data_IF_629655991141
#
_entry.id   IF_629655991141
#
_cell.length_a   1.000
_cell.length_b   1.000
_cell.length_c   1.000
_cell.angle_alpha   90.00
_cell.angle_beta   90.00
_cell.angle_gamma   90.00
#
_symmetry.space_group_name_H-M   'P 1'
#
loop_
_entity.id
_entity.type
_entity.pdbx_description
1 polymer ?
#
# COMPACT_ATOMS: atom_id res chain seq x y z
N UNK A 1 4.00 8.89 -2.11
CA UNK A 1 2.86 10.29 -2.53
C UNK A 1 1.64 9.59 -2.93
N UNK A 2 0.18 9.93 -2.76
CA UNK A 2 -0.70 9.23 -3.25
C UNK A 2 -0.72 9.37 -4.54
N UNK A 3 -1.44 8.85 -5.92
CA UNK A 3 -1.63 9.14 -7.40
C UNK A 3 -3.03 9.98 -7.50
N UNK A 4 -3.39 10.47 -6.29
CA UNK A 4 -4.38 11.29 -5.89
C UNK A 4 -3.94 12.69 -5.11
N UNK A 5 -3.68 13.76 -5.13
CA UNK A 5 -3.14 14.97 -4.49
C UNK A 5 -2.38 15.05 -3.41
N UNK A 6 -2.10 13.51 -2.48
CA UNK A 6 -1.78 13.72 -1.02
C UNK A 6 -2.72 13.88 -0.22
N UNK A 7 -4.15 13.71 -0.67
CA UNK A 7 -5.43 13.72 0.26
C UNK A 7 -5.25 12.79 1.52
N UNK A 8 -4.72 11.59 1.34
CA UNK A 8 -5.22 10.59 1.84
C UNK A 8 -3.37 9.79 2.36
N UNK A 9 -3.80 9.39 3.37
CA UNK A 9 -2.32 8.15 3.67
C UNK A 9 -2.20 7.38 2.84
N UNK A 10 -1.40 6.83 2.19
CA UNK A 10 -1.56 5.62 1.15
C UNK A 10 -0.33 4.57 1.26
N UNK A 11 -1.05 3.44 1.74
CA UNK A 11 0.06 2.44 1.48
C UNK A 11 0.52 1.15 0.60
N UNK A 12 1.96 1.03 0.50
CA UNK A 12 2.11 0.01 -0.76
C UNK A 12 2.73 -1.46 0.25
N UNK A 13 2.31 -2.34 0.05
CA UNK A 13 3.44 -3.85 0.30
C UNK A 13 3.26 -4.30 -0.78
N UNK A 14 4.72 -5.15 -0.45
CA UNK A 14 5.22 -6.02 -1.23
C UNK A 14 5.50 -7.29 -0.83
N UNK A 15 5.00 -8.71 -1.42
CA UNK A 15 5.69 -9.85 -1.15
C UNK A 15 6.35 -10.49 -2.12
N UNK A 16 7.39 -10.92 -1.95
CA UNK A 16 8.79 -11.51 -2.66
C UNK A 16 8.75 -13.05 -2.63
N UNK A 17 8.01 -13.45 -3.31
CA UNK A 17 8.59 -15.23 -3.67
C UNK A 17 10.02 -15.66 -3.84
N UNK A 18 10.87 -15.87 -3.06
CA UNK A 18 12.32 -16.19 -4.16
C UNK A 18 12.26 -17.47 -4.07
N UNK A 19 12.69 -18.34 -5.20
CA UNK A 19 12.77 -19.77 -5.19
C UNK A 19 13.81 -19.94 -6.14
N UNK A 20 14.53 -20.07 -4.91
CA UNK A 20 16.41 -20.79 -5.58
C UNK A 20 16.73 -21.76 -6.33
N UNK A 21 15.83 -22.65 -6.12
CA UNK A 21 15.74 -23.65 -6.66
C UNK A 21 15.32 -23.71 -8.24
N UNK A 22 14.41 -23.10 -8.77
CA UNK A 22 13.87 -22.80 -10.08
C UNK A 22 14.49 -21.36 -10.48
N UNK A 23 15.42 -20.30 -9.38
CA UNK A 23 15.97 -19.05 -10.06
C UNK A 23 14.96 -18.38 -10.33
N UNK A 24 13.70 -18.14 -9.60
CA UNK A 24 12.98 -17.16 -10.09
C UNK A 24 12.65 -16.31 -8.60
N UNK A 25 11.88 -15.25 -9.28
CA UNK A 25 11.74 -14.28 -8.19
C UNK A 25 9.96 -13.60 -8.60
N UNK A 26 8.61 -14.29 -7.59
CA UNK A 26 7.15 -13.47 -8.15
C UNK A 26 7.23 -12.35 -6.92
N UNK A 27 6.92 -11.24 -7.15
CA UNK A 27 6.35 -10.16 -6.60
C UNK A 27 4.65 -9.81 -6.34
N UNK A 28 4.22 -9.70 -5.36
CA UNK A 28 2.60 -9.68 -4.97
C UNK A 28 2.74 -8.25 -4.95
N UNK A 29 2.03 -7.29 -4.93
CA UNK A 29 2.31 -5.84 -4.66
C UNK A 29 0.43 -5.59 -4.51
N UNK A 30 -0.09 -4.96 -3.58
CA UNK A 30 -1.10 -4.38 -2.87
C UNK A 30 -0.69 -3.07 -2.67
N UNK A 31 -1.94 -1.52 -3.09
CA UNK A 31 -1.83 -0.62 -2.75
C UNK A 31 -3.21 -0.28 -2.43
N UNK A 32 -3.96 0.95 -1.29
CA UNK A 32 -4.98 1.06 -0.72
C UNK A 32 -4.27 2.09 0.32
N UNK A 33 -5.46 2.46 1.11
CA UNK A 33 -5.80 3.40 2.22
C UNK A 33 -4.62 2.80 3.63
N UNK A 34 -4.24 3.76 4.23
CA UNK A 34 -3.31 3.92 5.12
C UNK A 34 -3.66 4.45 6.38
N UNK A 35 -3.43 3.44 7.53
CA UNK A 35 -3.65 4.52 9.05
C UNK A 35 -2.72 4.65 9.18
N UNK A 36 -1.62 5.89 9.76
CA UNK A 36 -0.54 6.48 9.90
C UNK A 36 -0.47 7.91 10.60
N UNK A 37 -2.12 7.92 11.30
CA UNK A 37 -1.90 9.60 11.97
C UNK A 37 -1.70 9.61 13.09
N UNK A 38 -0.88 10.50 13.32
CA UNK A 38 -0.16 11.08 14.84
C UNK A 38 -0.48 12.18 15.77
N UNK A 39 -0.25 12.91 16.46
CA UNK A 39 -0.98 13.71 17.47
C UNK A 39 0.49 14.29 18.55
N UNK A 40 0.40 15.19 18.57
CA UNK A 40 0.93 16.00 19.94
C UNK A 40 0.10 16.09 20.99
N UNK A 41 -0.04 15.24 21.42
CA UNK A 41 -1.26 15.47 22.87
C UNK A 41 -0.61 16.81 23.82
N UNK A 42 -1.35 17.68 24.70
CA UNK A 42 -1.33 18.49 25.35
C UNK A 42 -1.52 18.00 26.66
N UNK A 43 -2.57 17.23 27.29
CA UNK A 43 -3.59 16.91 28.21
C UNK A 43 -3.90 15.33 27.71
N UNK A 44 -4.22 14.87 28.50
CA UNK A 44 -5.35 13.23 28.03
C UNK A 44 -6.39 13.39 27.46
N UNK A 45 -7.37 14.82 27.74
CA UNK A 45 -8.69 14.51 27.05
C UNK A 45 -8.23 14.94 25.26
N UNK A 46 -6.78 15.47 24.78
CA UNK A 46 -6.49 15.33 23.86
C UNK A 46 -5.80 13.94 23.23
N UNK A 47 -4.93 13.24 23.93
CA UNK A 47 -4.58 12.33 23.88
C UNK A 47 -6.11 11.37 23.71
N UNK A 48 -7.07 11.26 24.47
CA UNK A 48 -8.11 9.98 24.11
C UNK A 48 -8.87 10.32 23.28
N UNK A 49 -9.03 12.03 22.86
CA UNK A 49 -9.83 12.08 21.12
C UNK A 49 -9.09 11.65 20.27
N UNK A 50 -8.00 11.88 20.01
CA UNK A 50 -6.89 11.28 19.22
C UNK A 50 -6.91 10.01 19.08
N UNK A 51 -6.77 8.94 20.23
CA UNK A 51 -7.04 7.76 20.16
C UNK A 51 -8.33 7.21 19.37
N UNK A 52 -9.10 7.63 19.91
CA UNK A 52 -10.66 7.53 19.40
C UNK A 52 -10.56 7.38 17.90
N UNK A 53 -10.18 8.47 17.40
CA UNK A 53 -10.37 9.59 15.91
C UNK A 53 -9.58 8.67 14.82
N UNK A 54 -8.05 7.90 15.44
CA UNK A 54 -7.09 6.99 15.04
C UNK A 54 -7.59 5.21 14.70
N UNK A 55 -9.04 5.08 15.55
CA UNK A 55 -9.40 3.57 15.41
C UNK A 55 -9.01 2.94 16.85
N UNK A 56 -8.40 3.17 17.71
CA UNK A 56 -7.80 2.51 19.10
C UNK A 56 -9.54 1.89 19.39
N UNK A 57 -9.12 0.80 20.25
CA UNK A 57 -7.90 0.01 20.17
C UNK A 57 -7.90 -0.74 18.85
N UNK A 58 -8.42 -1.26 17.73
CA UNK A 58 -8.30 -1.98 16.82
C UNK A 58 -7.16 -1.89 15.97
N UNK A 59 -6.34 -0.61 15.66
CA UNK A 59 -5.25 0.17 15.76
C UNK A 59 -4.86 0.27 17.06
N UNK A 60 -3.53 -0.37 17.42
CA UNK A 60 -2.57 -0.20 18.64
C UNK A 60 -1.98 1.15 18.57
N UNK A 61 -1.61 2.31 19.50
CA UNK A 61 -0.60 3.07 19.37
C UNK A 61 0.56 2.96 20.07
N UNK A 62 1.53 3.71 19.68
CA UNK A 62 2.65 4.05 20.34
C UNK A 62 2.84 5.64 20.62
N UNK A 63 3.29 5.56 21.72
CA UNK A 63 3.52 6.82 22.92
C UNK A 63 5.28 6.80 22.99
N UNK A 64 5.39 8.42 23.01
CA UNK A 64 6.76 8.94 23.34
C UNK A 64 6.55 9.93 23.99
N UNK A 65 7.75 10.44 24.21
CA UNK A 65 8.06 11.30 25.36
C UNK A 65 7.98 12.95 24.54
N UNK A 66 7.90 14.57 24.82
CA UNK A 66 8.13 15.65 23.84
C UNK A 66 7.79 15.62 23.00
N UNK A 67 7.92 14.10 21.85
CA UNK A 67 7.81 14.60 19.94
C UNK A 67 8.14 13.45 19.70
N UNK A 68 7.83 13.53 18.02
CA UNK A 68 8.17 12.72 17.12
C UNK A 68 9.28 11.79 17.14
N UNK A 69 10.67 12.58 17.27
CA UNK A 69 11.99 12.62 17.32
C UNK A 69 12.63 11.59 18.70
N UNK A 70 11.74 11.72 19.98
CA UNK A 70 12.11 10.76 20.62
C UNK A 70 12.79 9.68 21.06
N UNK A 71 13.72 9.29 21.34
CA UNK A 71 14.04 7.68 21.09
C UNK A 71 13.04 6.54 22.32
N UNK A 72 12.80 7.59 23.24
CA UNK A 72 11.26 6.92 24.39
C UNK A 72 10.68 6.43 23.89
N UNK A 73 10.41 5.10 22.85
CA UNK A 73 8.88 5.04 22.83
C UNK A 73 8.35 3.91 23.28
N UNK A 74 6.85 4.07 23.59
CA UNK A 74 6.61 3.05 24.58
C UNK A 74 5.15 2.54 23.22
N UNK A 75 5.38 0.77 22.37
CA UNK A 75 4.74 0.85 21.20
C UNK A 75 3.47 -0.87 21.66
N UNK A 76 2.60 -0.99 21.16
CA UNK A 76 1.83 -2.29 21.35
C UNK A 76 0.85 -1.91 22.51
N UNK A 77 0.23 -0.76 22.61
CA UNK A 77 -0.73 0.25 23.22
C UNK A 77 -2.14 -0.77 22.76
N UNK A 78 -2.64 -1.90 23.21
CA UNK A 78 -3.72 -2.24 22.91
C UNK A 78 -5.09 -2.00 23.42
N UNK A 79 -5.10 -1.68 25.17
CA UNK A 79 -6.34 -1.46 25.67
C UNK A 79 -6.30 -0.19 26.56
N UNK A 80 -7.44 0.60 26.92
CA UNK A 80 -7.51 2.01 27.45
C UNK A 80 -7.14 1.83 28.76
N UNK A 81 -7.01 1.03 29.11
CA UNK A 81 -6.37 0.76 30.92
C UNK A 81 -4.63 1.11 30.66
N UNK A 82 -4.40 0.54 29.35
CA UNK A 82 -2.82 0.64 29.11
C UNK A 82 -2.55 1.54 28.79
N UNK A 83 -3.50 2.46 27.90
CA UNK A 83 -3.03 3.57 27.21
C UNK A 83 -3.46 4.72 27.92
N UNK A 84 -4.03 4.98 29.10
CA UNK A 84 -3.82 5.89 30.40
C UNK A 84 -2.71 5.62 31.23
N UNK A 85 -2.42 4.82 31.36
CA UNK A 85 -0.90 4.28 32.75
C UNK A 85 0.20 4.90 31.16
N UNK A 86 0.26 4.36 30.11
CA UNK A 86 1.67 4.89 29.18
C UNK A 86 1.39 6.51 29.36
N UNK A 87 0.13 7.00 28.65
CA UNK A 87 0.19 8.23 28.71
C UNK A 87 0.85 9.21 30.02
N UNK A 88 0.11 8.72 30.99
CA UNK A 88 0.61 9.40 32.33
C UNK A 88 2.31 9.17 32.77
N UNK A 89 2.77 7.97 32.29
CA UNK A 89 4.11 7.32 32.26
C UNK A 89 5.27 8.39 31.15
N UNK A 90 4.52 8.67 29.87
CA UNK A 90 5.21 9.47 28.87
C UNK A 90 5.14 10.94 29.23
N UNK A 91 4.05 11.34 29.87
CA UNK A 91 4.09 13.16 30.47
C UNK A 91 5.26 12.96 31.31
N UNK A 92 4.93 12.61 32.48
CA UNK A 92 6.02 12.26 33.75
C UNK A 92 7.57 12.32 33.03
N UNK A 93 8.06 11.93 32.07
CA UNK A 93 9.32 11.91 31.34
C UNK A 93 9.09 13.18 30.24
N UNK A 94 8.29 13.82 29.99
CA UNK A 94 8.20 14.88 29.00
C UNK A 94 8.76 16.19 29.14
N UNK A 95 9.30 16.85 29.48
CA UNK A 95 10.03 18.34 29.82
C UNK A 95 8.94 19.23 29.76
N UNK A 96 7.97 19.31 28.47
CA UNK A 96 6.98 20.25 28.40
C UNK A 96 5.63 19.82 29.01
N UNK A 97 5.53 18.53 29.10
CA UNK A 97 4.59 17.75 29.47
C UNK A 97 3.47 17.38 28.47
N UNK A 98 4.02 17.14 27.24
CA UNK A 98 3.50 16.83 26.00
C UNK A 98 3.80 15.37 26.02
N UNK A 99 2.56 14.73 25.17
CA UNK A 99 3.21 13.32 24.50
C UNK A 99 2.93 13.22 23.36
N UNK A 100 3.61 12.46 22.24
CA UNK A 100 3.23 12.35 21.43
C UNK A 100 3.13 10.84 21.01
N UNK A 101 1.48 10.82 20.60
CA UNK A 101 0.68 9.99 20.17
C UNK A 101 1.06 9.26 18.25
N UNK A 102 1.06 8.20 18.11
CA UNK A 102 1.18 7.74 16.71
C UNK A 102 0.59 5.93 16.88
N UNK A 103 -0.31 5.92 15.66
CA UNK A 103 -0.43 4.63 15.51
C UNK A 103 0.42 3.70 14.78
N UNK A 104 0.23 2.63 15.84
CA UNK A 104 1.46 1.51 15.32
C UNK A 104 1.54 1.29 13.83
N UNK A 105 2.80 1.44 13.64
CA UNK A 105 2.80 0.80 12.06
C UNK A 105 2.95 -0.33 11.48
N UNK A 106 3.07 -1.14 12.83
CA UNK A 106 3.30 -2.69 12.82
C UNK A 106 2.62 -3.81 12.59
N UNK A 107 2.04 -4.86 11.36
CA UNK A 107 1.59 -5.47 10.67
C UNK A 107 0.51 -5.96 11.67
N UNK A 108 0.96 -6.12 12.44
CA UNK A 108 -0.23 -7.50 13.57
C UNK A 108 -0.69 -6.30 14.67
N UNK A 109 -0.46 -4.82 14.47
CA UNK A 109 -1.35 -3.75 15.09
C UNK A 109 -1.73 -2.46 14.22
N UNK A 110 -1.63 -2.97 13.15
CA UNK A 110 -2.76 -1.55 12.22
C UNK A 110 -3.49 -3.23 11.58
N UNK A 111 -4.80 -3.01 11.45
CA UNK A 111 -5.17 -3.94 10.76
C UNK A 111 -5.60 -3.13 9.24
N UNK A 112 -5.74 -2.00 8.89
CA UNK A 112 -5.19 -1.26 7.37
C UNK A 112 -4.49 -1.80 7.17
N UNK A 113 -3.31 -1.94 7.49
CA UNK A 113 -2.39 -2.84 6.72
C UNK A 113 -1.85 -4.26 6.51
N UNK A 114 -2.62 -4.83 7.68
CA UNK A 114 -3.05 -6.13 7.70
C UNK A 114 -3.92 -6.49 5.95
N UNK A 115 -5.01 -5.81 5.73
CA UNK A 115 -5.88 -5.93 4.90
C UNK A 115 -4.95 -5.88 3.85
N UNK A 116 -4.21 -4.95 3.57
CA UNK A 116 -3.69 -4.64 2.46
C UNK A 116 -2.04 -5.47 1.88
N UNK A 117 -1.73 -6.13 3.05
CA UNK A 117 -0.65 -7.95 3.27
C UNK A 117 -1.44 -8.60 2.78
N UNK A 118 -2.92 -8.74 2.92
CA UNK A 118 -3.97 -9.77 2.48
C UNK A 118 -3.73 -9.74 1.21
N UNK A 119 -4.09 -8.35 0.36
CA UNK A 119 -4.22 -8.47 -1.05
C UNK A 119 -2.98 -8.60 -1.53
N UNK A 120 -1.98 -7.91 -1.23
CA UNK A 120 -0.61 -8.76 -1.96
C UNK A 120 -0.63 -10.15 -1.96
N UNK A 121 -0.90 -10.47 -0.69
CA UNK A 121 -0.67 -12.09 -0.30
C UNK A 121 -1.52 -12.97 -1.85
N UNK A 122 -2.92 -12.28 -1.86
CA UNK A 122 -3.86 -12.87 -3.19
C UNK A 122 -3.39 -12.84 -4.30
N UNK A 123 -2.96 -11.55 -4.86
CA UNK A 123 -2.17 -10.95 -6.13
C UNK A 123 -0.61 -12.01 -6.26
N UNK A 124 0.11 -12.19 -5.35
CA UNK A 124 1.40 -13.02 -5.14
C UNK A 124 1.04 -14.61 -5.60
N UNK A 125 0.25 -14.71 -4.33
CA UNK A 125 -0.88 -16.34 -5.14
C UNK A 125 -1.45 -16.35 -6.48
N UNK A 126 -2.06 -15.65 -6.87
CA UNK A 126 -2.72 -15.18 -8.42
C UNK A 126 -1.04 -15.74 -9.44
N UNK A 127 0.01 -15.04 -9.00
CA UNK A 127 0.44 -14.80 -9.78
C UNK A 127 1.65 -16.12 -10.08
N UNK A 128 1.71 -16.51 -8.67
CA UNK A 128 2.26 -18.26 -8.49
C UNK A 128 1.59 -19.31 -9.38
N UNK A 129 0.19 -19.08 -9.22
CA UNK A 129 -0.44 -19.96 -10.22
C UNK A 129 -0.68 -20.05 -11.77
N UNK A 130 -0.18 -19.07 -12.23
CA UNK A 130 0.02 -18.75 -13.31
C UNK A 130 1.60 -19.46 -14.21
N UNK A 131 0.99 -20.29 -14.69
CA UNK A 131 2.34 -21.07 -15.23
C UNK A 131 3.00 -20.93 -16.53
N UNK A 132 4.53 -20.65 -16.91
CA UNK A 132 4.66 -20.83 -18.44
C UNK A 132 4.05 -21.82 -19.11
N UNK A 133 3.35 -21.91 -20.01
CA UNK A 133 2.76 -22.38 -21.46
C UNK A 133 3.93 -23.23 -21.97
N UNK A 134 5.16 -22.75 -21.94
CA UNK A 134 6.61 -23.56 -22.27
C UNK A 134 7.50 -24.21 -21.54
N UNK A 135 7.47 -23.70 -20.14
CA UNK A 135 8.42 -24.06 -19.37
C UNK A 135 7.59 -24.86 -17.95
N UNK A 136 6.53 -24.32 -17.96
CA UNK A 136 5.86 -24.83 -16.63
C UNK A 136 6.53 -24.18 -15.46
N UNK A 137 7.30 -22.94 -15.68
CA UNK A 137 7.47 -22.86 -14.21
C UNK A 137 6.50 -21.07 -13.57
N UNK A 138 6.43 -21.29 -12.62
CA UNK A 138 5.43 -20.10 -11.91
C UNK A 138 5.91 -18.90 -12.17
N UNK A 139 4.45 -18.01 -12.18
CA UNK A 139 4.78 -16.36 -11.70
C UNK A 139 4.78 -15.71 -13.77
N UNK A 140 4.38 -16.81 -14.58
CA UNK A 140 3.65 -15.98 -15.99
C UNK A 140 2.79 -15.02 -15.82
N UNK A 141 3.52 -13.82 -15.97
CA UNK A 141 2.14 -12.67 -15.96
C UNK A 141 2.48 -11.61 -16.34
N UNK A 142 1.28 -10.30 -16.24
CA UNK A 142 1.57 -9.60 -16.68
C UNK A 142 2.93 -8.78 -16.76
N UNK A 143 3.90 -8.46 -17.75
CA UNK A 143 5.23 -8.31 -17.47
C UNK A 143 5.03 -6.31 -18.22
N UNK A 144 4.06 -6.22 -19.39
CA UNK A 144 4.12 -4.75 -19.69
C UNK A 144 2.84 -4.55 -20.32
N UNK A 145 2.21 -3.42 -20.31
CA UNK A 145 1.02 -2.60 -20.91
C UNK A 145 1.56 -1.86 -21.83
N UNK A 146 1.19 -2.21 -23.21
CA UNK A 146 1.32 -1.43 -24.38
C UNK A 146 0.35 0.00 -24.80
N UNK A 147 0.62 1.03 -24.81
CA UNK A 147 0.14 2.05 -25.20
C UNK A 147 -0.45 2.04 -26.70
N UNK A 148 -1.68 2.84 -26.97
CA UNK A 148 -2.05 3.20 -28.34
C UNK A 148 -3.14 3.10 -28.88
N UNK A 149 -4.32 2.79 -27.83
CA UNK A 149 -5.37 2.76 -27.88
C UNK A 149 -6.12 4.06 -28.82
N UNK A 150 -6.69 3.83 -30.12
CA UNK A 150 -7.21 5.11 -30.85
C UNK A 150 -7.92 5.82 -30.30
N UNK A 151 -7.86 6.99 -30.80
CA UNK A 151 -9.08 8.14 -30.18
C UNK A 151 -10.26 7.88 -30.63
N UNK A 152 -11.53 8.18 -30.05
CA UNK A 152 -12.63 7.63 -31.03
C UNK A 152 -12.89 8.66 -32.16
N UNK A 153 -12.19 10.15 -31.84
CA UNK A 153 -12.15 11.41 -32.58
C UNK A 153 -11.37 11.60 -33.87
N UNK A 154 -10.06 11.82 -33.19
CA UNK A 154 -8.84 12.08 -34.35
C UNK A 154 -8.71 10.53 -34.72
N UNK A 155 -8.70 9.99 -34.22
CA UNK A 155 -7.75 8.37 -34.40
C UNK A 155 -6.42 8.13 -33.88
N UNK A 156 -5.87 9.10 -33.40
CA UNK A 156 -4.26 9.15 -32.81
C UNK A 156 -4.21 8.14 -31.90
N UNK A 157 -3.13 7.50 -31.67
CA UNK A 157 -2.95 6.86 -30.85
C UNK A 157 -3.27 7.61 -29.19
N UNK A 158 -3.69 6.70 -27.78
CA UNK A 158 -3.43 7.64 -27.06
C UNK A 158 -2.70 6.81 -26.15
N UNK A 159 -2.15 7.44 -24.61
CA UNK A 159 -1.55 6.88 -24.13
C UNK A 159 -2.89 5.35 -23.16
N UNK A 160 -3.63 5.64 -23.36
CA UNK A 160 -4.40 3.86 -22.89
C UNK A 160 -4.26 2.54 -23.56
N UNK A 161 -3.75 1.68 -22.61
CA UNK A 161 -3.49 0.57 -23.10
C UNK A 161 -4.31 -0.30 -23.96
N UNK A 162 -3.82 -0.74 -25.24
CA UNK A 162 -4.18 -1.25 -26.57
C UNK A 162 -4.20 -3.02 -26.24
N UNK A 163 -2.80 -3.47 -25.72
CA UNK A 163 -2.59 -4.88 -25.31
C UNK A 163 -1.83 -4.63 -23.99
N UNK A 164 -1.89 -6.43 -23.61
CA UNK A 164 -1.08 -6.31 -22.32
C UNK A 164 0.07 -7.43 -22.87
N UNK A 165 1.32 -7.64 -22.36
CA UNK A 165 2.29 -8.92 -22.80
C UNK A 165 2.55 -9.27 -21.50
N UNK A 166 1.94 -10.94 -21.25
CA UNK A 166 2.47 -11.73 -20.12
C UNK A 166 3.78 -12.10 -20.60
N UNK A 167 4.86 -12.72 -19.73
CA UNK A 167 5.73 -13.13 -19.89
C UNK A 167 6.56 -13.68 -18.64
N UNK A 168 7.53 -15.13 -19.59
CA UNK A 168 7.87 -15.90 -18.48
C UNK A 168 9.30 -15.44 -17.62
N UNK A 169 9.94 -15.09 -16.48
CA UNK A 169 11.14 -14.75 -16.17
C UNK A 169 11.92 -15.76 -16.65
N UNK A 170 11.77 -16.66 -16.68
CA UNK A 170 12.61 -17.41 -16.78
C UNK A 170 13.02 -18.20 -17.92
N UNK A 171 11.89 -18.43 -19.05
CA UNK A 171 12.97 -19.14 -20.55
C UNK A 171 12.63 -17.78 -21.73
N UNK A 172 12.28 -16.43 -20.99
CA UNK A 172 11.79 -15.41 -21.71
C UNK A 172 10.54 -15.63 -22.52
N UNK A 173 10.11 -16.44 -22.80
CA UNK A 173 8.84 -16.44 -23.53
C UNK A 173 7.83 -15.45 -23.37
N UNK A 174 7.02 -14.83 -24.04
CA UNK A 174 5.89 -13.83 -24.07
C UNK A 174 4.66 -13.98 -24.77
N UNK A 175 3.59 -13.56 -24.45
CA UNK A 175 2.07 -13.70 -25.19
C UNK A 175 1.77 -12.22 -25.00
N UNK A 176 1.14 -11.59 -25.93
CA UNK A 176 0.59 -10.26 -26.47
C UNK A 176 -0.97 -10.65 -26.47
N UNK A 177 -1.32 -10.04 -25.69
CA UNK A 177 -3.05 -10.49 -25.51
C UNK A 177 -3.49 -8.77 -25.71
N UNK A 178 -4.19 -8.74 -27.12
CA UNK A 178 -4.69 -7.78 -27.30
C UNK A 178 -6.48 -7.47 -26.10
N UNK A 179 -6.45 -6.32 -26.04
CA UNK A 179 -7.46 -5.57 -24.84
C UNK A 179 -8.63 -6.42 -25.39
N UNK A 180 -9.47 -7.28 -24.87
CA UNK A 180 -11.05 -7.44 -25.61
C UNK A 180 -11.52 -6.86 -24.83
N UNK A 181 -12.34 -5.30 -25.63
CA UNK A 181 -13.16 -4.88 -25.09
C UNK A 181 -12.85 -3.43 -25.42
N UNK A 182 -12.66 -2.24 -25.27
CA UNK A 182 -12.73 -0.94 -25.37
C UNK A 182 -11.76 -0.80 -27.05
N UNK A 183 -12.28 -0.61 -27.65
CA UNK A 183 -11.77 -0.58 -28.69
C UNK A 183 -10.96 0.95 -29.08
N UNK A 184 -11.45 2.02 -28.41
CA UNK A 184 -11.21 3.09 -28.97
C UNK A 184 -11.29 4.10 -27.12
N UNK A 185 -10.48 5.30 -27.48
CA UNK A 185 -9.97 5.67 -26.44
C UNK A 185 -10.75 7.08 -26.29
N UNK A 186 -11.25 7.26 -25.01
CA UNK A 186 -12.17 8.84 -24.88
C UNK A 186 -11.17 10.00 -25.44
N UNK A 187 -11.79 11.17 -26.31
CA UNK A 187 -11.62 12.00 -26.57
C UNK A 187 -10.71 12.95 -25.49
N UNK A 188 -11.37 13.00 -24.21
CA UNK A 188 -10.59 13.75 -23.09
C UNK A 188 -9.71 12.91 -22.36
N UNK A 189 -9.05 12.00 -23.20
CA UNK A 189 -7.68 11.22 -22.69
C UNK A 189 -6.67 11.30 -23.64
N UNK A 190 -7.17 11.98 -24.79
CA UNK A 190 -6.12 12.42 -26.18
C UNK A 190 -5.25 13.53 -26.06
N UNK A 191 -3.67 13.25 -25.77
CA UNK A 191 -3.13 14.31 -25.92
C UNK A 191 -3.57 15.69 -27.27
N UNK A 192 -4.29 14.97 -28.16
CA UNK A 192 -4.33 15.65 -29.39
C UNK A 192 -5.58 16.14 -29.46
N UNK A 193 -6.73 15.93 -28.70
CA UNK A 193 -7.92 16.23 -28.87
C UNK A 193 -7.97 17.04 -27.02
N UNK A 194 -7.64 16.65 -26.44
CA UNK A 194 -7.51 17.23 -24.80
C UNK A 194 -5.80 18.01 -24.34
N UNK A 195 -5.32 18.25 -24.84
CA UNK A 195 -4.01 18.78 -24.14
C UNK A 195 -3.61 19.52 -22.96
#
# INVERSE_FOLDING_TARGET
>A
MDPVAGMFPWNVEFLLFIDDLREIEVVGVAKGQANSAYHLAQDWAAAERFAREAGFPEHQLALRPEGENDPRIRKGIAAWPELEAAYASAAAQSASGRVFLEVDLRAHANPTRMENIRLAAEDLAKKLRSHCPVCGVPGFWLIERVAGLPCSDCGTPTRETCAEIHGCRKCGHRVTHERIGRQYADPGRCDYCNP
#
